data_IF_159189971577
#
_entry.id   IF_159189971577
#
_cell.length_a   1.000
_cell.length_b   1.000
_cell.length_c   1.000
_cell.angle_alpha   90.00
_cell.angle_beta   90.00
_cell.angle_gamma   90.00
#
_symmetry.space_group_name_H-M   'P 1'
#
loop_
_entity.id
_entity.type
_entity.pdbx_description
1 polymer ?
#
# COMPACT_ATOMS: atom_id res chain seq x y z
N UNK A 1 -10.81 -1.47 7.73
CA UNK A 1 -10.16 -0.69 7.21
C UNK A 1 -9.94 -1.45 5.74
N UNK A 2 -9.96 -2.61 5.30
CA UNK A 2 -9.75 -3.27 3.75
C UNK A 2 -10.78 -3.54 3.59
N UNK A 3 -11.80 -3.71 4.02
CA UNK A 3 -13.11 -4.12 3.53
C UNK A 3 -13.63 -3.11 2.24
N UNK A 4 -14.21 -3.91 1.25
CA UNK A 4 -14.71 -2.62 0.09
C UNK A 4 -15.89 -1.98 0.10
N UNK A 5 -16.28 -2.14 0.95
CA UNK A 5 -17.19 -1.23 1.78
C UNK A 5 -17.21 -0.14 2.86
N UNK A 6 -16.54 -0.36 3.61
CA UNK A 6 -16.00 0.43 4.61
C UNK A 6 -15.45 1.53 4.15
N UNK A 7 -16.62 2.96 4.33
CA UNK A 7 -16.47 4.15 4.35
C UNK A 7 -15.19 4.61 4.77
N UNK A 8 -15.04 5.74 4.13
CA UNK A 8 -13.08 5.88 4.04
C UNK A 8 -13.81 7.49 3.29
N UNK A 9 -14.70 8.19 3.54
CA UNK A 9 -15.49 10.03 3.65
C UNK A 9 -14.18 10.53 4.06
N UNK A 10 -14.17 9.95 5.52
CA UNK A 10 -13.20 11.00 5.97
C UNK A 10 -11.75 11.01 5.78
N UNK A 11 -11.65 10.26 4.98
CA UNK A 11 -10.09 10.05 4.52
C UNK A 11 -9.15 11.04 4.31
N UNK A 12 -7.93 11.59 4.54
CA UNK A 12 -7.56 12.63 3.91
C UNK A 12 -6.48 12.01 2.48
N UNK A 13 -6.25 13.38 1.91
CA UNK A 13 -5.89 12.68 0.12
C UNK A 13 -4.12 13.07 0.47
N UNK A 14 -3.28 12.14 -0.44
CA UNK A 14 -1.74 12.08 -0.36
C UNK A 14 -1.76 11.47 -2.21
N UNK A 15 -0.49 12.64 -2.45
CA UNK A 15 -0.07 11.89 -3.80
C UNK A 15 0.83 11.35 -3.48
N UNK A 16 0.78 9.90 -3.91
CA UNK A 16 1.82 8.73 -4.12
C UNK A 16 2.46 8.47 -5.63
N UNK A 17 4.03 7.64 -5.62
CA UNK A 17 4.53 8.14 -4.79
C UNK A 17 4.96 9.08 -4.07
N UNK A 18 5.96 8.45 -2.77
CA UNK A 18 7.14 9.19 -2.41
C UNK A 18 6.53 9.07 -0.66
N UNK A 19 7.47 9.32 0.46
CA UNK A 19 7.21 9.95 1.60
C UNK A 19 6.39 10.20 2.07
N UNK A 20 5.65 9.97 2.91
CA UNK A 20 4.52 11.07 3.67
C UNK A 20 4.79 12.05 4.82
N UNK A 21 6.08 12.28 5.19
CA UNK A 21 6.91 13.58 5.89
C UNK A 21 7.08 14.72 4.89
N UNK A 22 7.40 14.02 3.67
CA UNK A 22 7.68 15.51 2.54
C UNK A 22 6.07 16.06 2.18
N UNK A 23 5.13 14.96 2.52
CA UNK A 23 3.46 15.41 2.29
C UNK A 23 2.79 15.46 3.50
N UNK A 24 3.79 15.62 4.44
CA UNK A 24 2.59 16.97 5.43
C UNK A 24 2.64 15.80 6.91
N UNK A 25 2.92 14.97 6.91
CA UNK A 25 3.12 14.02 8.09
C UNK A 25 4.40 14.09 8.51
N UNK A 26 5.06 15.55 8.89
CA UNK A 26 6.14 15.42 9.38
C UNK A 26 6.60 14.67 11.07
N UNK A 27 7.51 13.81 10.93
CA UNK A 27 8.62 13.15 12.33
C UNK A 27 7.13 11.77 12.46
N UNK A 28 6.31 11.61 11.98
CA UNK A 28 5.48 9.81 11.85
C UNK A 28 6.10 8.90 11.58
N UNK A 29 6.10 8.46 12.62
CA UNK A 29 6.98 6.86 12.81
C UNK A 29 5.68 6.09 13.42
N UNK A 30 4.62 4.97 12.58
CA UNK A 30 3.64 4.61 12.55
C UNK A 30 3.15 3.87 11.95
N UNK A 31 1.66 3.12 11.49
CA UNK A 31 1.07 2.75 11.04
C UNK A 31 0.28 3.44 10.45
N UNK A 32 0.23 3.81 8.74
CA UNK A 32 -0.54 4.28 7.42
C UNK A 32 -0.98 3.44 6.81
N UNK A 33 -2.67 3.77 6.33
CA UNK A 33 -3.28 3.04 5.49
C UNK A 33 -3.29 4.32 4.48
N UNK A 34 -3.35 3.41 2.95
CA UNK A 34 -3.54 3.69 2.24
C UNK A 34 -4.73 2.81 1.26
N UNK A 35 -5.78 3.52 0.76
CA UNK A 35 -7.05 3.13 -0.19
C UNK A 35 -6.98 4.05 -1.49
N UNK A 36 -7.20 3.00 -2.56
CA UNK A 36 -7.69 3.67 -3.90
C UNK A 36 -8.50 2.69 -5.06
N UNK A 37 -9.81 3.52 -5.25
CA UNK A 37 -10.78 2.39 -5.75
C UNK A 37 -9.82 2.86 -7.23
N UNK A 38 -9.91 1.32 -8.04
CA UNK A 38 -9.64 1.40 -9.54
C UNK A 38 -10.42 0.81 -10.58
N UNK A 39 -10.22 1.06 -11.58
CA UNK A 39 -11.27 0.46 -12.39
C UNK A 39 -10.96 -0.58 -13.08
N UNK A 40 -11.40 -1.82 -13.15
CA UNK A 40 -10.70 -2.97 -13.91
C UNK A 40 -11.30 -3.47 -14.84
N UNK A 41 -10.75 -3.64 -16.12
CA UNK A 41 -11.01 -3.89 -17.85
C UNK A 41 -11.58 -4.67 -17.73
N UNK A 42 -12.72 -5.36 -18.93
CA UNK A 42 -13.03 -6.39 -18.96
C UNK A 42 -12.75 -7.61 -19.19
N UNK A 43 -11.31 -6.84 -20.11
CA UNK A 43 -10.34 -7.90 -20.42
C UNK A 43 -9.35 -8.32 -19.59
N UNK A 44 -9.14 -8.12 -18.52
CA UNK A 44 -8.36 -8.91 -17.82
C UNK A 44 -9.10 -9.41 -16.38
N UNK A 45 -10.23 -9.65 -16.79
CA UNK A 45 -11.30 -10.95 -15.79
C UNK A 45 -10.79 -12.32 -16.76
N UNK A 46 -10.67 -13.68 -15.18
CA UNK A 46 -10.15 -14.45 -15.34
C UNK A 46 -8.47 -14.62 -15.66
N UNK A 47 -7.75 -13.35 -15.45
CA UNK A 47 -5.94 -13.68 -15.36
C UNK A 47 -5.59 -13.45 -14.43
N UNK A 48 -4.61 -13.51 -13.90
CA UNK A 48 -3.89 -13.27 -13.00
C UNK A 48 -3.09 -11.26 -13.39
N UNK A 49 -3.38 -10.54 -12.22
CA UNK A 49 -3.38 -9.33 -12.39
C UNK A 49 -1.63 -9.08 -11.38
N UNK A 50 -0.28 -8.74 -11.84
CA UNK A 50 0.48 -8.31 -11.36
C UNK A 50 0.38 -6.52 -10.70
N UNK A 51 0.61 -6.43 -9.46
CA UNK A 51 0.72 -5.25 -8.92
C UNK A 51 2.39 -4.90 -8.25
N UNK A 52 2.67 -4.11 -8.72
CA UNK A 52 3.83 -3.42 -9.01
C UNK A 52 3.69 -1.89 -8.06
N UNK A 53 4.22 -1.92 -7.03
CA UNK A 53 4.27 -0.68 -5.87
C UNK A 53 5.32 0.14 -5.87
N UNK A 54 6.59 -0.36 -6.39
CA UNK A 54 8.02 0.25 -6.09
C UNK A 54 8.49 -0.08 -4.68
N UNK A 55 9.09 1.24 -4.14
CA UNK A 55 9.49 0.60 -2.80
C UNK A 55 8.70 1.26 -1.89
N UNK A 56 8.25 0.32 -0.73
CA UNK A 56 7.68 0.87 1.00
C UNK A 56 8.95 0.53 1.81
N UNK A 57 8.89 1.57 2.45
CA UNK A 57 8.76 1.11 4.09
C UNK A 57 9.74 -0.06 4.57
N UNK A 58 9.48 0.02 6.12
CA UNK A 58 9.45 -1.14 6.88
C UNK A 58 8.73 -2.24 6.38
N UNK A 59 7.34 -2.45 6.30
CA UNK A 59 6.47 -3.31 6.88
C UNK A 59 5.13 -2.95 5.89
N UNK A 60 4.67 -3.83 4.89
CA UNK A 60 3.49 -3.50 4.24
C UNK A 60 2.32 -5.00 4.26
N UNK A 61 1.14 -4.39 4.03
CA UNK A 61 0.59 -5.28 4.25
C UNK A 61 -0.69 -5.06 2.44
N UNK A 62 -1.13 -6.18 1.49
CA UNK A 62 -1.48 -5.74 0.91
C UNK A 62 -3.07 -6.42 0.42
N UNK A 63 -4.01 -5.65 0.40
CA UNK A 63 -5.86 -5.96 0.72
C UNK A 63 -6.24 -5.73 -0.97
N UNK A 64 -6.75 -6.34 -1.11
CA UNK A 64 -7.96 -6.23 -2.55
C UNK A 64 -9.52 -6.67 -2.39
N UNK A 65 -10.21 -6.25 -2.39
CA UNK A 65 -11.37 -6.26 -1.83
C UNK A 65 -11.43 -6.53 -1.07
N UNK A 66 -10.93 -6.22 0.21
CA UNK A 66 -10.86 -6.68 1.73
C UNK A 66 -9.77 -8.32 2.11
N UNK A 67 -9.45 -9.04 0.92
CA UNK A 67 -8.58 -9.98 0.81
C UNK A 67 -7.41 -9.71 0.67
N UNK A 68 -6.63 -9.99 2.07
CA UNK A 68 -5.10 -9.84 1.91
C UNK A 68 -4.31 -10.93 0.78
N UNK A 69 -3.43 -10.17 -0.27
CA UNK A 69 -3.03 -10.75 -1.61
C UNK A 69 -1.70 -10.82 -1.00
N UNK A 70 -1.15 -10.30 -0.22
CA UNK A 70 -0.03 -10.39 0.27
C UNK A 70 1.19 -9.50 1.22
N UNK A 71 2.54 -9.44 2.11
CA UNK A 71 3.09 -8.90 3.44
C UNK A 71 4.36 -9.12 3.07
N UNK A 72 4.82 -7.68 3.80
CA UNK A 72 6.37 -8.10 3.30
C UNK A 72 6.88 -7.26 4.72
N UNK A 73 8.08 -7.81 5.03
CA UNK A 73 8.72 -7.23 6.53
C UNK A 73 9.83 -6.81 6.36
N UNK A 74 10.41 -6.69 5.38
CA UNK A 74 11.75 -6.15 5.26
C UNK A 74 11.97 -4.60 3.93
N UNK A 75 12.36 -3.42 4.77
CA UNK A 75 12.66 -2.51 3.97
C UNK A 75 13.04 -2.51 2.40
N UNK A 76 12.54 -1.39 1.82
CA UNK A 76 13.68 -1.20 0.42
C UNK A 76 13.72 -1.66 -0.77
N UNK A 77 12.33 -3.31 -0.63
CA UNK A 77 12.39 -3.71 -1.78
C UNK A 77 11.97 -3.48 -2.72
N UNK A 78 11.86 -3.44 -3.74
CA UNK A 78 10.58 -3.28 -4.78
C UNK A 78 9.43 -4.22 -4.54
N UNK A 79 7.70 -3.98 -4.65
CA UNK A 79 7.08 -4.89 -4.31
C UNK A 79 6.56 -5.48 -4.96
N UNK A 80 6.58 -6.50 -5.48
CA UNK A 80 5.40 -7.20 -6.62
C UNK A 80 4.42 -8.09 -5.97
N UNK A 81 3.18 -7.90 -6.08
CA UNK A 81 2.32 -8.54 -5.44
C UNK A 81 1.41 -9.66 -6.77
N UNK A 82 0.44 -10.63 -6.65
CA UNK A 82 -0.12 -11.25 -7.58
C UNK A 82 -1.61 -11.14 -7.30
N UNK A 83 -2.57 -10.58 -8.01
CA UNK A 83 -4.15 -10.97 -7.54
C UNK A 83 -4.27 -12.16 -8.34
N UNK A 84 -5.06 -13.19 -7.93
CA UNK A 84 -5.20 -14.25 -8.58
C UNK A 84 -6.55 -14.11 -9.41
N UNK A 85 -6.80 -14.65 -10.35
CA UNK A 85 -7.62 -15.04 -11.32
C UNK A 85 -9.07 -14.68 -10.70
N UNK A 86 -9.43 -15.90 -9.56
CA UNK A 86 -10.43 -15.81 -9.14
C UNK A 86 -11.15 -15.11 -8.12
N UNK A 87 -10.07 -13.46 -8.33
CA UNK A 87 -10.42 -12.52 -7.14
C UNK A 87 -10.79 -11.49 -8.09
N UNK A 88 -10.44 -11.31 -9.31
CA UNK A 88 -9.93 -10.41 -10.65
C UNK A 88 -11.82 -10.68 -11.06
N UNK A 89 -12.27 -9.57 -11.39
CA UNK A 89 -13.86 -8.93 -11.43
C UNK A 89 -13.61 -7.74 -12.16
N UNK A 90 -14.12 -7.71 -13.24
CA UNK A 90 -14.59 -6.23 -14.10
C UNK A 90 -14.89 -5.18 -13.24
N UNK A 91 -15.00 -4.14 -13.27
CA UNK A 91 -15.45 -2.84 -12.90
C UNK A 91 -14.41 -2.30 -11.34
N UNK A 92 -15.76 -1.57 -10.21
CA UNK A 92 -14.78 -1.22 -9.80
C UNK A 92 -14.14 -2.17 -8.87
N UNK A 93 -12.82 -2.06 -8.32
CA UNK A 93 -12.33 -2.54 -7.02
C UNK A 93 -11.15 -2.09 -6.06
N UNK A 94 -11.34 -2.32 -5.02
CA UNK A 94 -10.37 -1.33 -3.79
C UNK A 94 -8.91 -1.64 -3.57
N UNK A 95 -8.19 -1.53 -3.32
CA UNK A 95 -6.64 -1.39 -3.44
C UNK A 95 -6.24 -1.12 -1.75
N UNK A 96 -6.24 -1.66 -0.67
CA UNK A 96 -5.99 -0.98 0.18
C UNK A 96 -4.68 -1.49 0.77
N UNK A 97 -3.45 -0.67 1.45
CA UNK A 97 -1.92 -0.55 1.84
C UNK A 97 -2.23 -0.42 2.82
N UNK A 98 -1.86 -1.51 4.17
CA UNK A 98 -1.00 -0.99 5.49
C UNK A 98 0.21 -0.58 5.14
N UNK A 99 0.68 0.63 5.41
CA UNK A 99 2.48 0.63 5.97
C UNK A 99 2.84 0.69 7.46
N UNK A 100 3.54 -0.27 7.64
CA UNK A 100 4.27 0.52 9.76
C UNK A 100 5.57 0.81 8.95
N UNK A 101 5.95 1.90 9.55
CA UNK A 101 7.26 2.84 9.93
C UNK A 101 7.65 2.85 11.03
N UNK A 102 8.89 2.31 11.55
CA UNK A 102 9.40 1.87 12.69
C UNK A 102 10.66 3.49 13.28
N UNK A 103 10.90 3.95 12.03
CA UNK A 103 11.71 5.13 12.50
C UNK A 103 12.34 5.70 10.73
N UNK A 104 13.02 6.84 11.02
CA UNK A 104 13.04 7.26 9.47
C UNK A 104 11.88 7.85 8.54
N UNK A 105 12.22 8.40 7.25
CA UNK A 105 10.99 8.65 6.61
C UNK A 105 10.01 7.33 6.19
N UNK A 106 8.86 7.52 6.50
CA UNK A 106 8.11 6.50 5.91
C UNK A 106 7.02 6.39 4.39
N UNK A 107 6.29 5.70 4.16
CA UNK A 107 5.95 5.75 2.54
C UNK A 107 6.05 4.58 1.40
N UNK A 108 5.16 4.62 0.65
CA UNK A 108 5.56 4.23 -0.51
C UNK A 108 6.12 5.42 -1.51
N UNK A 109 7.51 4.94 -1.82
CA UNK A 109 8.10 6.05 -2.09
C UNK A 109 9.30 5.89 -3.47
N UNK A 110 8.91 4.36 -3.96
CA UNK A 110 9.44 3.98 -5.36
C UNK A 110 9.37 5.00 -6.31
N UNK A 111 9.37 4.83 -7.64
CA UNK A 111 8.99 5.57 -8.71
C UNK A 111 7.94 5.58 -8.72
N UNK A 112 7.30 6.33 -9.63
CA UNK A 112 6.15 6.35 -10.33
C UNK A 112 5.42 5.45 -11.50
N UNK A 113 6.64 5.40 -12.32
CA UNK A 113 6.53 4.26 -13.07
C UNK A 113 6.77 3.02 -13.40
N UNK A 114 7.10 2.66 -11.51
CA UNK A 114 7.00 1.19 -10.81
C UNK A 114 5.34 1.00 -10.23
N UNK A 115 4.81 2.37 -9.58
CA UNK A 115 3.48 2.15 -9.04
C UNK A 115 2.33 1.53 -10.01
N UNK A 116 1.87 0.59 -10.12
CA UNK A 116 0.96 -0.06 -11.17
C UNK A 116 0.59 -1.38 -11.68
N UNK A 117 -0.49 -1.80 -12.02
CA UNK A 117 -0.59 -3.36 -12.67
C UNK A 117 -0.61 -3.50 -13.79
N UNK A 118 -0.53 -4.19 -14.33
CA UNK A 118 -0.44 -5.26 -15.40
C UNK A 118 -0.80 -6.74 -15.04
N UNK A 119 -0.83 -6.90 -16.30
CA UNK A 119 -1.31 -8.26 -17.21
C UNK A 119 0.15 -9.09 -17.96
N UNK A 120 0.56 -9.83 -16.89
CA UNK A 120 2.18 -10.08 -17.55
C UNK A 120 3.08 -9.50 -18.39
N UNK A 121 3.14 -7.96 -17.51
CA UNK A 121 4.10 -6.83 -17.90
C UNK A 121 2.78 -5.78 -18.83
N UNK A 122 2.10 -6.19 -19.84
CA UNK A 122 1.38 -5.46 -20.44
C UNK A 122 0.13 -4.92 -19.89
N UNK A 123 -0.32 -4.12 -21.02
CA UNK A 123 -2.14 -3.12 -20.45
C UNK A 123 -1.75 -2.02 -19.07
N UNK A 124 -0.69 -1.55 -18.98
CA UNK A 124 -0.04 -0.91 -17.57
C UNK A 124 -1.51 -0.38 -17.40
N UNK A 125 -1.92 -0.20 -15.78
CA UNK A 125 -2.94 0.47 -15.62
C UNK A 125 -2.33 1.09 -13.81
N UNK A 126 -2.08 2.88 -14.01
CA UNK A 126 -1.00 3.72 -13.40
C UNK A 126 -1.95 3.36 -12.10
N UNK A 127 -0.96 3.39 -10.61
CA UNK A 127 -1.50 3.23 -9.67
C UNK A 127 -1.16 4.85 -8.78
N UNK A 128 -0.09 5.21 -9.48
CA UNK A 128 0.52 6.70 -8.85
C UNK A 128 -1.00 7.54 -8.93
N UNK A 129 -0.19 8.63 -8.20
CA UNK A 129 -1.09 9.96 -8.05
C UNK A 129 -1.82 10.07 -6.97
N UNK A 130 -2.70 10.60 -6.60
CA UNK A 130 -3.93 10.44 -5.78
C UNK A 130 -4.42 9.14 -4.80
N UNK A 131 -4.25 8.94 -3.49
CA UNK A 131 -4.87 8.43 -2.88
C UNK A 131 -5.53 8.99 -1.57
N UNK A 132 -6.80 8.00 -0.79
CA UNK A 132 -7.07 8.86 0.19
C UNK A 132 -5.91 7.35 1.16
N UNK A 133 -5.99 8.15 2.43
CA UNK A 133 -5.15 7.75 3.64
C UNK A 133 -5.68 8.40 4.99
N UNK A 134 -5.24 6.88 6.07
CA UNK A 134 -5.80 7.17 7.62
C UNK A 134 -4.60 7.56 8.30
N UNK A 135 -3.81 8.27 8.98
CA UNK A 135 -2.65 7.87 9.93
C UNK A 135 -3.46 6.75 11.07
N UNK A 136 -3.17 5.46 11.56
CA UNK A 136 -3.45 4.93 12.61
C UNK A 136 -2.45 4.70 14.15
N UNK A 137 -2.02 4.14 14.06
CA UNK A 137 -1.14 3.95 15.49
C UNK A 137 0.31 4.95 15.34
N UNK A 138 0.26 6.02 16.13
CA UNK A 138 1.81 6.80 16.31
C UNK A 138 2.71 5.60 17.31
N UNK A 139 3.92 5.30 16.41
CA UNK A 139 4.85 4.81 17.74
C UNK A 139 5.62 6.13 18.90
N UNK A 140 5.34 7.52 18.44
CA UNK A 140 5.56 8.26 19.32
C UNK A 140 5.54 8.29 20.97
N UNK A 141 6.21 8.17 21.72
CA UNK A 141 6.48 7.69 23.26
C UNK A 141 6.39 6.28 23.52
N UNK A 142 5.99 5.24 22.35
CA UNK A 142 6.69 3.79 22.64
C UNK A 142 7.95 3.65 22.65
N UNK A 143 8.76 2.76 24.16
CA UNK A 143 10.05 3.10 24.45
C UNK A 143 10.43 1.87 23.66
N UNK A 144 11.62 2.05 22.60
CA UNK A 144 12.26 0.72 22.14
C UNK A 144 12.31 -0.70 22.74
N UNK A 145 12.04 -1.57 22.30
CA UNK A 145 12.38 -2.51 23.11
C UNK A 145 13.57 -2.65 23.72
N UNK A 146 13.78 -3.01 24.99
CA UNK A 146 15.18 -3.01 25.37
C UNK A 146 15.66 -4.84 25.36
N UNK A 147 16.43 -4.95 24.41
CA UNK A 147 17.26 -6.06 24.19
C UNK A 147 17.78 -6.68 25.74
N UNK A 148 16.98 -7.48 26.70
CA UNK A 148 17.56 -7.79 27.15
C UNK A 148 18.78 -9.23 27.31
N UNK A 149 20.07 -8.00 27.06
CA UNK A 149 21.84 -9.08 27.09
C UNK A 149 21.91 -9.99 28.46
N UNK A 150 20.45 -11.53 27.84
CA UNK A 150 21.11 -12.54 29.07
C UNK A 150 22.93 -12.18 29.56
N UNK A 151 23.19 -11.99 30.84
CA UNK A 151 24.60 -12.34 30.82
C UNK A 151 24.82 -13.82 30.72
#
# INVERSE_FOLDING_TARGET
MAEPDYSDENWKTMELPGYWEDKGMKDFDGVVWFRKTIDIPRNWTRKNVTINLGNIADESIVYYNGTEIGRNTKADASRYYTIPYKLVKRGKAVLTIRVTNYKSKGGIYGRPEDMKLSIQGKDPISLAGEWKYLSGLSLSGIPPRTHFTRK
#
